data_IF_947703268417
#
_entry.id   IF_947703268417
#
_cell.length_a   1.000
_cell.length_b   1.000
_cell.length_c   1.000
_cell.angle_alpha   90.00
_cell.angle_beta   90.00
_cell.angle_gamma   90.00
#
_symmetry.space_group_name_H-M   'P 1'
#
loop_
_entity.id
_entity.type
_entity.pdbx_description
1 polymer ?
#
# COMPACT_ATOMS: atom_id res chain seq x y z
N UNK A 1 -2.11 -6.75 -17.82
CA UNK A 1 -2.01 -7.19 -16.84
C UNK A 1 -1.38 -7.79 -15.97
N UNK A 2 -1.02 -7.42 -14.71
CA UNK A 2 -0.19 -8.33 -14.11
C UNK A 2 -0.33 -9.41 -14.00
N UNK A 3 0.75 -10.52 -14.07
CA UNK A 3 0.66 -11.73 -14.57
C UNK A 3 0.81 -12.50 -12.85
N UNK A 4 1.46 -12.05 -11.64
CA UNK A 4 0.99 -12.20 -10.57
C UNK A 4 0.39 -12.15 -9.64
N UNK A 5 -0.40 -13.19 -9.36
CA UNK A 5 -1.37 -13.77 -8.06
C UNK A 5 -1.07 -13.02 -6.87
N UNK A 6 -1.60 -12.22 -7.01
CA UNK A 6 -1.40 -11.49 -5.28
C UNK A 6 -3.20 -11.67 -4.49
N UNK A 7 -2.52 -11.58 -2.91
CA UNK A 7 -3.66 -11.50 -1.66
C UNK A 7 -3.39 -10.02 -1.44
N UNK A 8 -4.37 -9.60 -0.33
CA UNK A 8 -4.32 -8.67 0.07
C UNK A 8 -5.29 -8.31 1.14
N UNK A 9 -5.12 -7.98 2.43
CA UNK A 9 -5.69 -7.58 3.40
C UNK A 9 -5.57 -6.08 3.55
N UNK A 10 -6.47 -5.46 4.38
CA UNK A 10 -6.59 -3.94 5.11
C UNK A 10 -6.13 -4.26 6.22
N UNK A 11 -5.53 -3.07 6.76
CA UNK A 11 -5.71 -3.05 8.39
C UNK A 11 -5.88 -2.20 8.49
N UNK A 12 -6.80 -1.26 9.22
CA UNK A 12 -7.20 -0.09 9.81
C UNK A 12 -6.10 0.21 10.34
N UNK A 13 -6.27 1.79 10.68
CA UNK A 13 -5.33 2.28 12.84
C UNK A 13 -6.25 3.44 12.48
N UNK A 14 -5.81 4.25 13.86
CA UNK A 14 -6.31 5.31 14.16
C UNK A 14 -4.84 6.21 14.38
N UNK A 15 -4.79 7.08 13.71
CA UNK A 15 -3.45 8.47 13.89
C UNK A 15 -3.52 8.54 14.88
N UNK A 16 -2.49 9.50 15.28
CA UNK A 16 -2.37 10.29 16.73
C UNK A 16 -3.32 11.30 17.26
N UNK A 17 -3.53 11.47 16.01
CA UNK A 17 -5.11 12.81 16.42
C UNK A 17 -5.91 12.13 15.81
N UNK A 18 -6.07 11.33 15.79
CA UNK A 18 -7.63 10.61 15.90
C UNK A 18 -8.37 10.21 14.81
N UNK A 19 -7.68 10.24 13.48
CA UNK A 19 -7.95 10.16 12.13
C UNK A 19 -7.91 7.97 11.89
N UNK A 20 -8.76 8.20 11.19
CA UNK A 20 -8.84 6.67 10.81
C UNK A 20 -8.33 6.40 9.48
N UNK A 21 -7.04 5.79 9.58
CA UNK A 21 -6.61 5.63 8.42
C UNK A 21 -5.93 3.97 7.81
N UNK A 22 -5.82 3.59 7.10
CA UNK A 22 -5.70 1.78 6.54
C UNK A 22 -4.39 1.67 5.87
N UNK A 23 -3.50 0.38 6.04
CA UNK A 23 -2.51 -0.27 5.51
C UNK A 23 -2.97 -1.09 4.65
N UNK A 24 -2.56 -1.34 3.19
CA UNK A 24 -3.36 -2.61 2.22
C UNK A 24 -1.57 -3.27 2.47
N UNK A 25 -2.02 -4.44 2.91
CA UNK A 25 -0.49 -5.60 3.05
C UNK A 25 -1.06 -6.12 1.65
N UNK A 26 0.27 -6.49 0.77
CA UNK A 26 -0.07 -7.63 -0.73
C UNK A 26 0.84 -8.33 -0.24
N UNK A 27 0.43 -9.92 -0.47
CA UNK A 27 1.40 -11.22 -0.52
C UNK A 27 1.00 -11.46 -1.47
N UNK A 28 2.03 -12.34 -1.84
CA UNK A 28 2.26 -13.57 -2.63
C UNK A 28 1.83 -14.71 -2.28
N UNK A 29 2.60 -15.68 -3.12
CA UNK A 29 1.95 -17.16 -2.73
C UNK A 29 2.52 -18.00 -1.83
N UNK A 30 4.19 -17.55 -1.25
CA UNK A 30 4.76 -17.29 -0.15
C UNK A 30 4.87 -16.74 0.55
N UNK A 31 4.95 -16.79 1.88
CA UNK A 31 5.01 -16.14 3.06
C UNK A 31 6.54 -15.35 2.85
N UNK A 32 6.43 -13.96 3.62
CA UNK A 32 7.35 -13.09 3.22
C UNK A 32 8.96 -13.90 3.65
N UNK A 33 10.19 -13.57 3.51
CA UNK A 33 11.14 -14.66 3.82
C UNK A 33 11.84 -12.97 4.48
N UNK A 34 12.09 -11.84 4.32
CA UNK A 34 12.48 -10.10 4.19
C UNK A 34 11.70 -9.57 4.92
N UNK A 35 12.37 -8.35 5.74
CA UNK A 35 11.61 -7.74 6.50
C UNK A 35 10.34 -6.49 5.69
N UNK A 36 9.29 -6.03 6.37
CA UNK A 36 8.68 -4.98 5.55
C UNK A 36 9.05 -3.66 4.91
N UNK A 37 8.74 -3.18 4.28
CA UNK A 37 8.48 -2.71 2.78
C UNK A 37 7.40 -1.57 3.17
N UNK A 38 7.10 -0.49 4.07
CA UNK A 38 5.95 0.81 3.48
C UNK A 38 5.74 1.52 2.30
N UNK A 39 5.06 1.26 1.50
CA UNK A 39 5.22 2.16 0.36
C UNK A 39 4.32 3.69 0.81
N UNK A 40 4.77 4.74 0.86
CA UNK A 40 4.12 6.16 0.83
C UNK A 40 3.77 6.99 -0.47
N UNK A 41 2.49 7.38 -0.37
CA UNK A 41 2.27 7.97 -1.88
C UNK A 41 2.18 9.05 -1.30
N UNK A 42 2.96 9.84 -2.83
CA UNK A 42 2.62 11.81 -2.41
C UNK A 42 0.57 11.87 -2.20
N UNK A 43 1.02 13.49 -2.10
CA UNK A 43 -0.57 13.84 -2.28
C UNK A 43 -1.72 13.86 -3.14
N UNK A 44 -2.84 13.35 -2.74
CA UNK A 44 -3.97 13.47 -4.37
C UNK A 44 -3.92 12.56 -5.28
N UNK A 45 -3.65 10.99 -4.53
CA UNK A 45 -3.82 9.30 -5.02
C UNK A 45 -3.96 9.01 -4.16
N UNK A 46 -3.79 7.85 -4.24
CA UNK A 46 -4.33 6.60 -3.51
C UNK A 46 -3.38 5.08 -3.23
N UNK A 47 -2.55 4.40 -2.29
CA UNK A 47 -2.10 3.52 -2.25
C UNK A 47 -1.48 2.35 -3.89
N UNK A 48 -3.04 2.39 -4.41
CA UNK A 48 -3.11 1.60 -5.46
C UNK A 48 -1.99 2.52 -6.39
N UNK A 49 -1.19 3.31 -6.72
CA UNK A 49 -0.52 3.84 -7.45
C UNK A 49 0.71 2.92 -7.49
N UNK A 50 0.86 2.31 -6.73
CA UNK A 50 2.00 1.38 -6.87
C UNK A 50 2.05 -0.10 -7.45
N UNK A 51 0.57 -0.35 -7.91
CA UNK A 51 0.24 -1.30 -8.88
C UNK A 51 -0.71 -0.92 -10.00
N UNK A 52 -0.21 0.03 -10.20
CA UNK A 52 -0.56 0.64 -11.73
C UNK A 52 -0.87 -0.18 -13.01
N UNK A 53 -1.84 -0.59 -13.81
CA UNK A 53 -2.59 -1.74 -14.33
C UNK A 53 -1.66 -1.45 -15.81
N UNK A 54 -0.09 -1.87 -15.72
CA UNK A 54 1.05 -2.12 -16.43
C UNK A 54 1.71 -3.71 -16.49
N UNK A 55 2.52 -4.30 -17.28
CA UNK A 55 2.72 -5.92 -17.16
C UNK A 55 3.21 -6.13 -15.55
N UNK A 56 4.25 -5.03 -15.31
CA UNK A 56 5.17 -5.37 -13.89
C UNK A 56 4.83 -4.02 -12.96
N UNK A 57 4.82 -4.15 -11.95
CA UNK A 57 4.57 -3.14 -11.07
C UNK A 57 5.77 -3.23 -10.02
N UNK A 58 5.84 -2.19 -8.97
CA UNK A 58 7.16 -2.49 -7.91
C UNK A 58 6.79 -2.96 -6.79
N UNK A 59 5.44 -3.54 -6.55
CA UNK A 59 4.73 -4.29 -5.87
C UNK A 59 4.93 -5.79 -5.70
N UNK A 60 5.36 -5.68 -7.73
CA UNK A 60 5.34 -7.58 -7.98
C UNK A 60 6.49 -7.52 -7.61
N UNK A 61 7.57 -6.73 -7.94
CA UNK A 61 8.95 -6.77 -7.50
C UNK A 61 9.19 -7.11 -6.12
N UNK A 62 8.91 -6.36 -5.52
CA UNK A 62 9.00 -6.57 -3.93
C UNK A 62 8.59 -7.47 -3.53
N UNK A 63 6.95 -8.10 -3.37
CA UNK A 63 6.71 -9.42 -3.45
C UNK A 63 7.45 -10.46 -4.14
N UNK A 64 7.63 -10.87 -5.04
CA UNK A 64 8.97 -11.77 -5.89
C UNK A 64 10.22 -11.61 -4.90
N UNK A 65 10.71 -10.52 -4.62
CA UNK A 65 11.90 -10.61 -3.69
C UNK A 65 12.08 -11.26 -2.43
N UNK A 66 10.29 -11.34 -2.37
CA UNK A 66 10.44 -11.72 -0.36
C UNK A 66 9.91 -10.64 0.52
N UNK A 67 10.11 -9.64 0.22
CA UNK A 67 9.67 -8.71 1.14
C UNK A 67 8.21 -8.56 1.57
N UNK A 68 7.95 -8.41 2.93
CA UNK A 68 6.32 -8.02 3.32
C UNK A 68 5.94 -6.48 2.92
N UNK A 69 5.26 -6.52 2.05
CA UNK A 69 4.62 -5.34 1.27
C UNK A 69 3.79 -4.61 2.04
N UNK A 70 3.59 -3.24 2.59
CA UNK A 70 2.56 -2.61 2.91
C UNK A 70 2.43 -1.50 2.24
N UNK A 71 1.06 -0.89 1.82
CA UNK A 71 0.69 0.33 0.87
C UNK A 71 -0.07 1.12 1.81
N UNK A 72 0.55 2.40 2.39
CA UNK A 72 -0.09 3.19 3.06
C UNK A 72 -1.33 4.81 2.04
N UNK A 73 -2.40 4.59 2.62
CA UNK A 73 -3.66 5.57 2.65
C UNK A 73 -3.38 6.66 4.17
N UNK A 74 -2.63 7.62 3.44
CA UNK A 74 -2.39 8.46 4.74
C UNK A 74 -3.11 9.84 4.56
N UNK A 75 -3.40 10.64 5.27
CA UNK A 75 -4.52 11.74 5.43
C UNK A 75 -4.65 12.51 4.12
N UNK A 76 -3.95 12.47 3.02
CA UNK A 76 -3.43 13.25 2.39
C UNK A 76 -4.25 12.69 0.48
N UNK A 77 -4.48 11.11 1.33
CA UNK A 77 -5.18 10.47 -0.33
C UNK A 77 -6.53 10.95 -0.14
N UNK A 78 -6.84 10.78 -2.01
CA UNK A 78 -8.21 10.13 -2.12
C UNK A 78 -8.76 9.63 -1.78
N UNK A 79 -8.33 8.51 -1.43
CA UNK A 79 -9.71 7.55 -0.41
C UNK A 79 -10.01 8.10 0.68
N UNK A 80 -9.43 8.91 1.55
CA UNK A 80 -9.64 9.61 2.84
C UNK A 80 -10.71 10.92 2.33
N UNK A 81 -12.06 11.12 3.64
CA UNK A 81 -13.14 12.25 3.82
C UNK A 81 -11.84 13.39 3.28
N UNK A 82 -12.58 14.59 2.50
CA UNK A 82 -11.09 15.99 2.58
C UNK A 82 -11.23 16.57 4.07
N UNK A 83 -10.26 16.33 4.55
CA UNK A 83 -9.35 17.08 5.60
C UNK A 83 -8.18 17.96 5.69
N UNK A 84 -7.91 18.87 6.44
CA UNK A 84 -6.47 19.46 6.60
C UNK A 84 -5.61 18.60 6.48
N UNK A 85 -4.13 19.21 5.69
CA UNK A 85 -3.04 18.45 5.57
C UNK A 85 -1.93 19.23 5.38
N UNK A 86 -0.56 19.06 6.01
CA UNK A 86 0.53 19.41 5.06
C UNK A 86 1.60 18.21 5.19
N UNK A 87 2.81 19.01 4.62
CA UNK A 87 4.18 17.87 4.00
C UNK A 87 5.14 18.06 4.91
#
# INVERSE_FOLDING_TARGET
MSTTEHSERVVEFTAGDGMELNLVNVTGKRPPARGPVLLVHGAGVRANIYRAPTRRTLVDVLVERGYDVWLENWRGSIDMPPNPWTL
#
